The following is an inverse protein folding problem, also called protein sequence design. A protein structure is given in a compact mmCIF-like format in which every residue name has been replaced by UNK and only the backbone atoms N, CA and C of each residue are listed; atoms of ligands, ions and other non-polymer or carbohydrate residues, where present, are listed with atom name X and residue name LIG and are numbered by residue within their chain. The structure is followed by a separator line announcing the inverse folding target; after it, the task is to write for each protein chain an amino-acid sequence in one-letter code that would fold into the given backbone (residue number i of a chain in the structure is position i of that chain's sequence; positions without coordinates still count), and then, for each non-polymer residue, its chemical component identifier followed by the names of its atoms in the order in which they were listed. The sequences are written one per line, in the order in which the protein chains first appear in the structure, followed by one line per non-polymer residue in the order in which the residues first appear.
data_IF_339359519491
#
_entry.id   IF_339359519491
#
_cell.length_a   1.000
_cell.length_b   1.000
_cell.length_c   1.000
_cell.angle_alpha   90.00
_cell.angle_beta   90.00
_cell.angle_gamma   90.00
#
_symmetry.space_group_name_H-M   'P 1'
#
loop_
_entity.id
_entity.type
_entity.pdbx_description
1 polymer ?
#
# COMPACT_ATOMS: atom_id res chain seq x y z
N UNK A 1 -13.97 9.33 -20.01
CA UNK A 1 -13.04 8.75 -20.27
C UNK A 1 -12.05 7.83 -19.02
N UNK A 2 -12.63 6.28 -18.81
CA UNK A 2 -12.31 5.97 -18.04
C UNK A 2 -10.59 5.32 -18.18
N UNK A 3 -9.93 5.69 -17.52
CA UNK A 3 -8.78 5.46 -17.28
C UNK A 3 -8.75 4.06 -16.82
N UNK A 4 -8.09 3.24 -18.35
CA UNK A 4 -7.60 2.09 -18.08
C UNK A 4 -6.80 1.89 -17.32
N UNK A 5 -6.40 1.41 -15.93
CA UNK A 5 -5.88 0.93 -15.39
C UNK A 5 -4.89 0.31 -15.55
N UNK A 6 -3.87 -0.21 -15.57
CA UNK A 6 -2.77 -0.97 -16.12
C UNK A 6 -3.17 -2.29 -15.54
N UNK A 7 -3.17 -3.21 -16.01
CA UNK A 7 -3.31 -4.80 -15.60
C UNK A 7 -1.65 -5.09 -15.28
N UNK A 8 -1.01 -4.45 -14.93
CA UNK A 8 0.79 -4.98 -15.19
C UNK A 8 1.26 -3.61 -14.73
N UNK A 9 2.32 -3.85 -13.67
CA UNK A 9 3.04 -3.17 -13.50
C UNK A 9 4.83 -3.74 -13.26
N UNK A 10 5.31 -2.50 -14.36
CA UNK A 10 7.20 -3.35 -14.03
C UNK A 10 7.62 -2.62 -13.46
N UNK A 11 8.52 -3.24 -12.74
CA UNK A 11 9.65 -2.72 -11.82
C UNK A 11 10.75 -1.57 -12.25
N UNK A 12 10.09 -0.47 -11.87
CA UNK A 12 11.34 0.83 -12.91
C UNK A 12 12.49 1.31 -12.09
N UNK A 13 12.83 0.64 -10.76
CA UNK A 13 14.06 0.99 -10.44
C UNK A 13 14.75 -0.02 -10.04
N UNK A 14 16.34 0.03 -9.76
CA UNK A 14 17.31 -1.03 -9.10
C UNK A 14 17.13 -0.82 -8.03
N UNK A 15 17.69 -2.45 -6.96
CA UNK A 15 18.40 -1.83 -5.86
C UNK A 15 19.92 -0.50 -5.72
N UNK A 16 20.54 -0.46 -6.89
CA UNK A 16 21.33 0.19 -6.75
C UNK A 16 21.33 1.56 -7.18
N UNK A 17 20.25 2.32 -7.95
CA UNK A 17 19.83 3.19 -7.92
C UNK A 17 18.65 3.39 -6.80
N UNK A 18 18.45 3.36 -5.95
CA UNK A 18 17.72 3.27 -4.70
C UNK A 18 18.63 3.45 -3.66
N UNK A 19 19.61 2.92 -3.55
CA UNK A 19 20.83 2.96 -2.91
C UNK A 19 21.57 4.29 -3.12
N UNK A 20 21.68 4.52 -4.02
CA UNK A 20 22.80 6.04 -4.68
C UNK A 20 21.69 7.15 -4.53
N UNK A 21 20.84 6.93 -4.26
CA UNK A 21 19.69 7.68 -3.89
C UNK A 21 18.92 8.09 -2.15
N UNK A 22 19.94 7.23 -2.00
CA UNK A 22 19.46 7.31 0.02
C UNK A 22 18.46 6.61 0.41
N UNK A 23 17.78 5.85 -0.33
CA UNK A 23 16.56 5.73 -0.51
C UNK A 23 16.08 4.89 1.31
N UNK A 24 15.38 4.95 2.11
CA UNK A 24 15.28 4.06 2.93
C UNK A 24 14.10 2.78 2.90
N UNK A 25 13.81 3.03 2.09
CA UNK A 25 12.45 1.73 1.31
C UNK A 25 11.71 2.25 0.32
N UNK A 26 11.90 0.85 -0.51
CA UNK A 26 10.80 0.89 -2.14
C UNK A 26 9.87 0.58 -2.19
N UNK A 27 9.09 1.45 -2.79
CA UNK A 27 7.22 0.86 -3.39
C UNK A 27 7.19 0.01 -4.38
N UNK A 28 6.73 -1.06 -4.17
CA UNK A 28 6.39 -1.90 -5.48
C UNK A 28 4.83 -1.89 -5.39
N UNK A 29 4.25 -2.46 -6.43
CA UNK A 29 2.85 -2.28 -6.88
C UNK A 29 2.55 -3.88 -7.19
N UNK A 30 2.09 -4.77 -6.55
CA UNK A 30 1.74 -5.87 -6.68
C UNK A 30 0.14 -5.92 -7.00
N UNK A 31 -0.08 -6.05 -8.64
CA UNK A 31 -1.36 -6.05 -9.19
C UNK A 31 -2.01 -7.64 -9.25
N UNK A 32 -2.98 -7.48 -8.78
CA UNK A 32 -4.14 -9.00 -9.17
C UNK A 32 -5.26 -8.93 -9.67
N UNK A 33 -5.82 -10.33 -9.91
CA UNK A 33 -7.62 -10.22 -10.72
C UNK A 33 -7.60 -10.38 -11.45
N UNK A 34 -6.06 -10.04 -12.91
CA UNK A 34 -5.94 -10.02 -14.38
C UNK A 34 -5.41 -11.27 -14.72
N UNK A 35 -4.87 -10.25 -16.46
CA UNK A 35 -4.73 -12.11 -16.99
C UNK A 35 -3.12 -12.35 -16.58
N UNK A 36 -2.70 -11.16 -15.71
CA UNK A 36 -0.94 -10.86 -15.49
C UNK A 36 -0.51 -10.94 -13.79
N UNK A 37 -1.59 -12.00 -13.25
CA UNK A 37 -1.25 -12.29 -11.75
C UNK A 37 -0.11 -13.21 -11.42
N UNK A 38 0.47 -14.03 -12.14
CA UNK A 38 1.36 -14.72 -12.02
C UNK A 38 2.49 -13.99 -12.45
N UNK A 39 2.78 -13.02 -13.55
CA UNK A 39 4.05 -12.35 -13.90
C UNK A 39 4.09 -11.09 -12.56
N UNK A 40 2.94 -10.78 -12.70
CA UNK A 40 3.18 -9.39 -11.06
C UNK A 40 3.77 -10.52 -9.75
N UNK A 41 2.82 -11.15 -9.75
CA UNK A 41 4.15 -12.10 -8.51
C UNK A 41 5.04 -12.49 -8.50
N UNK A 42 5.64 -13.00 -9.88
CA UNK A 42 6.93 -13.86 -9.58
C UNK A 42 8.17 -12.50 -9.94
N UNK A 43 7.78 -11.44 -10.21
CA UNK A 43 8.65 -10.02 -10.60
C UNK A 43 8.40 -9.54 -9.61
N UNK A 44 7.29 -9.06 -8.49
CA UNK A 44 7.52 -8.83 -7.14
C UNK A 44 8.76 -9.52 -6.18
N UNK A 45 8.16 -10.77 -6.31
CA UNK A 45 8.96 -11.49 -5.53
C UNK A 45 10.40 -11.58 -5.39
N UNK A 46 10.79 -11.20 -7.14
CA UNK A 46 12.40 -11.38 -7.80
C UNK A 46 13.10 -10.00 -7.46
N UNK A 47 12.03 -8.89 -7.61
CA UNK A 47 12.34 -7.77 -6.92
C UNK A 47 12.74 -7.45 -5.42
N UNK A 48 12.22 -7.70 -4.35
CA UNK A 48 11.83 -8.06 -2.91
C UNK A 48 13.59 -8.80 -2.99
N UNK A 49 13.66 -10.21 -3.22
CA UNK A 49 14.87 -10.52 -3.25
C UNK A 49 16.16 -9.57 -3.50
N UNK A 50 16.31 -8.92 -4.93
CA UNK A 50 17.04 -8.01 -4.95
C UNK A 50 17.24 -6.95 -4.49
N UNK A 51 16.66 -6.42 -4.08
CA UNK A 51 15.99 -5.41 -2.59
C UNK A 51 16.82 -5.92 -1.04
N UNK A 52 16.24 -6.72 -0.99
CA UNK A 52 16.77 -7.41 0.46
C UNK A 52 18.37 -7.36 0.53
N UNK A 53 19.24 -8.00 -0.91
CA UNK A 53 20.26 -8.11 -1.37
C UNK A 53 21.19 -6.81 -0.39
N UNK A 54 20.94 -5.28 -0.45
CA UNK A 54 21.15 -4.69 -0.44
C UNK A 54 20.40 -4.03 0.94
N UNK A 55 19.85 -4.53 1.72
CA UNK A 55 19.56 -4.51 2.92
C UNK A 55 18.68 -3.27 2.96
N UNK A 56 17.70 -3.05 1.54
CA UNK A 56 16.59 -2.19 1.41
C UNK A 56 15.52 -2.96 1.66
N UNK A 57 14.39 -2.30 2.24
CA UNK A 57 12.92 -2.67 3.12
C UNK A 57 12.21 -2.42 1.73
N UNK A 58 11.18 -3.50 1.36
CA UNK A 58 10.03 -3.27 0.44
C UNK A 58 8.37 -2.96 0.79
N UNK A 59 7.89 -1.83 0.78
CA UNK A 59 6.53 -1.91 0.43
C UNK A 59 6.31 -2.56 -0.73
N UNK A 60 5.08 -3.71 -0.78
CA UNK A 60 4.31 -3.93 -1.59
C UNK A 60 2.50 -2.75 -1.70
N UNK A 61 2.51 -2.32 -2.52
CA UNK A 61 1.74 -2.09 -2.28
C UNK A 61 0.01 -3.01 -3.34
N UNK A 62 -0.58 -3.18 -2.64
CA UNK A 62 -2.10 -4.40 -3.09
C UNK A 62 -2.88 -3.54 -4.05
N UNK A 63 -2.98 -3.93 -5.38
CA UNK A 63 -4.20 -3.61 -6.14
C UNK A 63 -4.64 -4.73 -7.11
N UNK A 64 -6.23 -4.16 -7.21
CA UNK A 64 -7.15 -5.45 -8.35
C UNK A 64 -6.61 -4.58 -9.35
N UNK A 65 -6.46 -5.37 -10.42
CA UNK A 65 -6.35 -4.78 -11.90
C UNK A 65 -7.72 -4.05 -12.63
N UNK A 66 -9.17 -4.53 -12.13
CA UNK A 66 -10.07 -3.44 -12.26
C UNK A 66 -9.86 -2.48 -10.61
N UNK A 67 -9.46 -1.27 -11.21
CA UNK A 67 -9.41 -0.78 -9.94
C UNK A 67 -10.88 -0.24 -8.95
N UNK A 68 -11.68 -0.33 -9.62
CA UNK A 68 -13.20 -0.43 -8.92
C UNK A 68 -13.22 -1.03 -7.53
N UNK A 69 -12.42 -2.45 -7.41
CA UNK A 69 -12.30 -3.49 -6.71
C UNK A 69 -11.45 -3.58 -5.52
N UNK A 70 -10.42 -2.34 -5.79
CA UNK A 70 -9.69 -2.33 -4.92
C UNK A 70 -10.34 -1.80 -3.05
N UNK A 71 -11.44 -1.65 -3.00
CA UNK A 71 -11.90 -1.79 -1.41
C UNK A 71 -12.53 -3.40 -1.40
N UNK A 72 -12.25 -3.75 -2.00
CA UNK A 72 -13.42 -4.87 -1.56
C UNK A 72 -12.44 -5.78 -0.44
N UNK A 73 -12.83 -6.09 0.60
CA UNK A 73 -12.57 -6.79 1.99
C UNK A 73 -11.78 -8.09 0.95
N UNK A 74 -12.43 -9.19 0.59
CA UNK A 74 -11.69 -10.05 0.31
C UNK A 74 -10.32 -10.64 -0.14
N UNK A 75 -10.52 -9.13 -1.58
CA UNK A 75 -9.26 -9.00 -2.37
C UNK A 75 -8.53 -8.27 -1.31
N UNK A 76 -8.52 -7.48 -0.61
CA UNK A 76 -7.50 -6.73 0.27
C UNK A 76 -7.33 -7.94 1.02
N UNK A 77 -8.05 -8.91 1.43
CA UNK A 77 -7.44 -9.42 2.84
C UNK A 77 -6.18 -10.73 1.90
N UNK A 78 -7.24 -11.47 0.94
CA UNK A 78 -5.66 -12.34 0.05
C UNK A 78 -4.67 -11.48 -0.73
N UNK A 79 -4.88 -10.32 -0.91
CA UNK A 79 -3.57 -9.59 -1.56
C UNK A 79 -2.99 -9.27 0.02
N UNK A 80 -3.52 -9.11 0.87
CA UNK A 80 -1.97 -8.57 1.82
C UNK A 80 -1.51 -9.85 2.41
N UNK A 81 -2.19 -10.81 2.71
CA UNK A 81 -1.77 -12.02 3.02
C UNK A 81 -0.58 -12.63 1.63
N UNK A 82 -1.04 -12.44 0.56
CA UNK A 82 0.15 -12.97 -0.55
C UNK A 82 1.24 -12.31 -0.92
N UNK A 83 1.30 -10.52 -0.40
CA UNK A 83 2.37 -9.95 -0.49
C UNK A 83 3.35 -10.19 0.67
N UNK A 84 2.89 -10.37 1.72
CA UNK A 84 3.56 -10.56 3.25
C UNK A 84 4.33 -12.21 2.95
N UNK A 85 3.70 -12.94 2.48
CA UNK A 85 4.30 -14.37 2.27
C UNK A 85 5.27 -14.40 1.25
N UNK A 86 5.43 -13.70 0.03
CA UNK A 86 6.16 -13.89 -1.20
C UNK A 86 7.34 -12.43 -0.32
N UNK A 87 7.47 -12.02 0.66
CA UNK A 87 8.88 -11.30 1.17
C UNK A 87 8.46 -9.79 1.21
N UNK A 88 7.19 -8.89 0.85
CA UNK A 88 7.07 -7.55 1.50
C UNK A 88 7.13 -7.24 3.29
N UNK A 89 8.10 -6.76 3.56
CA UNK A 89 8.54 -6.10 5.07
C UNK A 89 7.15 -5.30 5.29
N UNK A 90 6.75 -4.48 4.62
CA UNK A 90 5.11 -4.20 4.98
C UNK A 90 3.81 -3.76 3.52
N UNK A 91 2.72 -3.65 3.88
CA UNK A 91 2.13 -3.78 2.81
C UNK A 91 1.27 -2.45 2.99
N UNK A 92 0.86 -1.99 1.62
CA UNK A 92 0.18 -0.98 1.29
C UNK A 92 -1.47 -1.46 0.89
N UNK A 93 -2.62 -1.07 1.83
CA UNK A 93 -3.50 -1.16 0.75
C UNK A 93 -4.63 -0.17 0.98
N UNK A 94 -6.20 -0.42 0.33
CA UNK A 94 -7.02 0.67 0.79
C UNK A 94 -8.40 0.07 1.65
N UNK A 95 -8.80 1.17 2.60
CA UNK A 95 -9.54 0.98 3.09
C UNK A 95 -10.68 0.23 2.33
N UNK A 96 -11.47 -0.34 3.51
CA UNK A 96 -12.59 -1.99 3.75
C UNK A 96 -13.02 -1.44 4.52
N UNK A 97 -14.24 -2.05 4.74
CA UNK A 97 -15.29 -2.07 5.52
C UNK A 97 -15.00 -3.03 7.20
N UNK A 98 -14.05 -4.21 6.47
CA UNK A 98 -13.72 -4.96 7.76
C UNK A 98 -12.47 -5.19 7.98
N UNK A 99 -11.84 -4.02 7.68
CA UNK A 99 -10.43 -3.83 7.97
C UNK A 99 -9.43 -4.68 9.31
N UNK A 100 -10.35 -4.91 10.43
CA UNK A 100 -9.66 -5.69 11.56
C UNK A 100 -9.35 -6.79 10.96
N UNK A 101 -10.31 -7.48 10.00
CA UNK A 101 -9.70 -8.70 9.57
C UNK A 101 -8.78 -8.96 8.51
N UNK A 102 -8.50 -7.80 8.03
CA UNK A 102 -7.33 -7.51 6.42
C UNK A 102 -5.73 -7.61 7.52
N UNK A 103 -5.93 -6.80 8.97
CA UNK A 103 -4.65 -6.39 9.76
C UNK A 103 -4.83 -7.44 10.68
N UNK A 104 -5.62 -8.46 11.35
CA UNK A 104 -4.92 -9.87 11.66
C UNK A 104 -4.59 -10.96 10.80
N UNK A 105 -5.27 -10.83 9.23
CA UNK A 105 -4.40 -11.90 8.51
C UNK A 105 -3.02 -11.30 8.04
N UNK A 106 -2.66 -9.97 7.91
CA UNK A 106 -1.43 -10.10 7.80
C UNK A 106 -0.28 -9.88 8.84
N UNK A 107 0.64 -10.80 8.60
CA UNK A 107 2.00 -10.69 9.47
C UNK A 107 2.76 -9.63 9.81
N UNK A 108 2.72 -8.62 8.23
CA UNK A 108 3.78 -7.55 8.37
C UNK A 108 2.92 -6.60 8.70
N UNK A 109 2.96 -4.90 8.97
CA UNK A 109 2.41 -3.78 9.06
C UNK A 109 2.19 -3.35 8.22
N UNK A 110 0.51 -3.08 8.16
CA UNK A 110 0.07 -2.29 7.37
C UNK A 110 0.16 -0.97 6.95
N UNK A 111 -0.08 -0.20 5.89
CA UNK A 111 0.15 0.92 6.21
C UNK A 111 -1.14 1.35 4.89
N UNK A 112 -2.17 2.49 5.39
CA UNK A 112 -3.53 2.91 4.63
C UNK A 112 -3.21 3.39 3.50
N UNK A 113 -3.79 3.29 2.20
CA UNK A 113 -3.69 3.96 1.25
C UNK A 113 -4.31 5.43 0.73
N UNK A 114 -4.45 6.28 0.19
CA UNK A 114 -5.27 7.04 0.07
C UNK A 114 -6.19 7.00 -1.00
N UNK A 115 -7.60 7.11 -0.56
CA UNK A 115 -8.48 6.34 -1.70
C UNK A 115 -8.64 8.18 -1.97
N UNK A 116 -10.35 7.81 -3.13
CA UNK A 116 -10.22 9.09 -3.69
C UNK A 116 -10.89 10.39 -2.19
N UNK A 117 -10.58 11.25 -3.05
CA UNK A 117 -11.08 12.59 -1.95
C UNK A 117 -12.12 12.43 -1.43
N UNK A 118 -12.70 12.17 -0.45
CA UNK A 118 -13.88 11.75 0.45
C UNK A 118 -13.97 12.75 1.75
N UNK A 119 -14.76 13.17 1.86
CA UNK A 119 -14.99 14.22 3.61
C UNK A 119 -14.77 12.77 4.63
N UNK A 120 -13.74 13.32 5.57
CA UNK A 120 -13.23 12.71 7.16
C UNK A 120 -11.85 11.38 6.73
N UNK A 121 -11.05 12.24 5.82
CA UNK A 121 -9.65 11.29 5.79
C UNK A 121 -9.61 10.93 7.69
N UNK A 122 -9.90 11.79 8.57
CA UNK A 122 -9.28 11.30 10.06
C UNK A 122 -10.37 10.75 11.05
N UNK A 123 -11.45 10.56 10.23
CA UNK A 123 -12.03 9.56 11.08
C UNK A 123 -11.78 8.07 10.09
N UNK A 124 -11.31 8.01 9.52
CA UNK A 124 -11.13 6.68 8.62
C UNK A 124 -9.67 6.58 9.16
N UNK A 125 -8.58 7.43 9.44
CA UNK A 125 -7.64 7.18 9.67
C UNK A 125 -7.39 6.60 11.38
N UNK A 126 -8.62 7.31 12.30
CA UNK A 126 -8.71 6.72 13.73
C UNK A 126 -9.07 5.26 13.70
N UNK A 127 -10.45 5.12 13.24
CA UNK A 127 -10.57 3.82 12.71
C UNK A 127 -9.59 2.50 12.40
N UNK A 128 -8.71 2.97 11.27
CA UNK A 128 -7.43 2.17 10.69
C UNK A 128 -6.32 1.50 11.98
N UNK A 129 -6.50 2.66 12.72
CA UNK A 129 -5.06 2.54 13.47
C UNK A 129 -5.81 1.75 14.67
N UNK A 130 -7.55 2.06 15.57
CA UNK A 130 -7.77 1.63 16.26
C UNK A 130 -7.76 -0.32 15.92
N UNK A 131 -7.39 -0.34 14.75
CA UNK A 131 -7.64 -1.95 13.92
C UNK A 131 -5.96 -2.26 13.49
N UNK A 132 -5.67 -1.90 13.80
CA UNK A 132 -3.73 -1.95 13.56
C UNK A 132 -3.04 -1.60 13.18
N UNK A 133 -3.36 -0.61 12.05
CA UNK A 133 -2.84 -0.55 10.87
C UNK A 133 -1.09 1.00 11.19
N UNK A 134 -0.19 0.54 10.66
CA UNK A 134 0.86 1.15 11.25
C UNK A 134 1.18 2.53 10.75
N UNK A 135 0.54 2.84 9.73
CA UNK A 135 0.65 4.37 9.64
C UNK A 135 -0.41 4.30 8.18
N UNK A 136 -0.40 5.45 7.86
CA UNK A 136 -1.08 6.29 6.33
C UNK A 136 -0.11 6.58 5.67
N UNK A 137 -0.41 6.12 3.54
CA UNK A 137 0.55 7.07 2.49
C UNK A 137 -0.66 8.15 1.79
N UNK A 138 -1.13 8.86 2.32
CA UNK A 138 -2.15 9.66 1.67
C UNK A 138 -1.08 10.75 0.86
N UNK A 139 -2.15 10.57 -0.22
CA UNK A 139 -1.22 11.43 -1.86
C UNK A 139 -2.68 12.96 -1.55
N UNK A 140 -3.41 12.48 -2.76
CA UNK A 140 -4.34 13.64 -3.27
C UNK A 140 -5.08 14.42 -2.12
N UNK A 141 -5.51 13.69 -0.96
CA UNK A 141 -5.93 14.28 0.20
C UNK A 141 -5.35 15.17 1.13
N UNK A 142 -3.83 14.93 0.94
CA UNK A 142 -2.78 16.09 1.73
C UNK A 142 -2.39 17.19 0.92
N UNK A 143 -1.99 16.86 -0.66
CA UNK A 143 -1.82 17.78 -1.36
C UNK A 143 -2.78 18.63 -2.15
N UNK A 144 -4.17 18.62 -2.00
CA UNK A 144 -5.40 19.10 -2.54
C UNK A 144 -5.88 19.62 -1.78
N UNK A 145 -5.47 19.70 -0.42
CA UNK A 145 -6.29 20.45 0.89
C UNK A 145 -5.87 21.89 0.37
N UNK A 146 -6.66 22.84 1.47
CA UNK A 146 -7.03 24.29 1.74
C UNK A 146 -5.55 24.10 2.81
N UNK A 147 -5.50 23.30 3.84
CA UNK A 147 -5.03 23.26 5.12
C UNK A 147 -3.87 21.71 5.16
N UNK A 148 -3.23 21.36 4.28
CA UNK A 148 -2.37 20.89 4.36
C UNK A 148 -2.01 20.23 5.59
N UNK A 149 -0.79 21.12 6.11
CA UNK A 149 -0.51 21.35 7.54
C UNK A 149 -1.15 20.69 8.89
N UNK A 150 -2.32 21.52 8.48
CA UNK A 150 -3.21 20.92 9.87
C UNK A 150 -3.92 19.39 9.72
N UNK A 151 -4.25 19.12 8.64
CA UNK A 151 -4.26 17.93 8.17
C UNK A 151 -3.26 16.58 9.21
N UNK A 152 -2.05 16.66 8.44
CA UNK A 152 -1.01 15.84 8.91
C UNK A 152 -0.87 16.41 10.08
N UNK A 153 -0.56 17.37 11.14
CA UNK A 153 -0.52 17.26 12.67
C UNK A 153 -1.69 16.51 13.03
N UNK A 154 -3.21 16.50 12.70
CA UNK A 154 -4.04 15.29 13.09
C UNK A 154 -3.82 14.37 12.52
N UNK A 155 -3.47 14.08 11.52
CA UNK A 155 -3.15 12.48 10.90
C UNK A 155 -1.87 11.74 12.49
N UNK A 156 -0.50 12.48 12.57
CA UNK A 156 0.28 12.33 12.99
C UNK A 156 -0.21 12.30 14.77
N UNK A 157 -1.05 13.37 15.58
CA UNK A 157 -2.18 12.75 16.32
C UNK A 157 -2.90 11.28 16.65
N UNK A 158 -3.50 11.22 15.62
CA UNK A 158 -4.28 9.67 15.23
C UNK A 158 -2.85 8.66 15.85
N UNK A 159 -1.84 9.24 14.90
CA UNK A 159 -0.94 7.80 14.70
C UNK A 159 -0.27 7.61 16.16
N UNK A 160 -0.14 8.58 16.82
CA UNK A 160 0.66 8.67 18.21
C UNK A 160 -0.07 8.26 19.37
N UNK A 161 -1.72 8.15 19.40
CA UNK A 161 -2.37 8.44 20.61
C UNK A 161 -1.43 9.66 21.21
#
# INVERSE_FOLDING_TARGET
MGTTFADFHSIMVSPKQALDLGADAVLIMLVLGGSHDKESMTDVAKAIDAFHQYSIPVMVEVLHADYTKNNDTSFIRNGVRIASEIGADFVKAFYCEDFASVVSGCPVPIVLAGGPKEANILDIAKTVVAAGAAGFAFGRNLFQSEKPKKIVASLCDVLRG
#
